data_IF_247340049944
#
_entry.id   IF_247340049944
#
_cell.length_a   1.000
_cell.length_b   1.000
_cell.length_c   1.000
_cell.angle_alpha   90.00
_cell.angle_beta   90.00
_cell.angle_gamma   90.00
#
_symmetry.space_group_name_H-M   'P 1'
#
loop_
_entity.id
_entity.type
_entity.pdbx_description
1 polymer ?
#
# COMPACT_ATOMS: atom_id res chain seq x y z
N UNK A 1 6.57 12.46 13.24
CA UNK A 1 7.03 12.79 12.03
C UNK A 1 5.61 13.70 11.37
N UNK A 2 6.01 14.38 9.96
CA UNK A 2 5.11 15.39 9.70
C UNK A 2 4.61 14.74 8.40
N UNK A 3 2.83 15.16 8.23
CA UNK A 3 2.54 14.66 7.04
C UNK A 3 1.73 15.72 6.65
N UNK A 4 2.09 16.33 5.24
CA UNK A 4 1.40 17.57 4.51
C UNK A 4 1.43 18.33 5.68
N UNK A 5 0.19 19.16 5.88
CA UNK A 5 -0.36 20.26 6.56
C UNK A 5 0.04 20.21 8.17
N UNK A 6 0.28 18.72 8.63
CA UNK A 6 -0.03 19.04 10.19
C UNK A 6 0.90 17.61 10.49
N UNK A 7 1.09 17.93 12.00
CA UNK A 7 2.56 17.09 12.99
C UNK A 7 1.91 15.66 13.35
N UNK A 8 2.46 14.67 13.48
CA UNK A 8 2.29 13.37 13.52
C UNK A 8 2.87 13.02 15.48
N UNK A 9 2.09 12.55 16.35
CA UNK A 9 2.45 12.29 17.47
C UNK A 9 2.14 10.82 17.38
N UNK A 10 3.19 9.80 17.23
CA UNK A 10 3.12 8.53 16.91
C UNK A 10 3.94 7.49 18.10
N UNK A 11 3.80 6.45 18.68
CA UNK A 11 4.86 5.86 19.26
C UNK A 11 5.84 5.24 18.55
N UNK A 12 6.51 4.29 19.12
CA UNK A 12 7.38 3.54 18.49
C UNK A 12 6.72 2.49 17.59
N UNK A 13 5.97 2.74 16.12
CA UNK A 13 5.08 2.13 15.65
C UNK A 13 5.21 2.49 13.97
N UNK A 14 4.54 1.60 13.08
CA UNK A 14 4.39 1.49 11.66
C UNK A 14 3.31 0.94 11.21
N UNK A 15 2.93 1.29 10.05
CA UNK A 15 1.64 0.69 9.17
C UNK A 15 2.18 -0.60 9.15
N UNK A 16 3.09 -0.98 8.55
CA UNK A 16 4.08 -2.13 8.36
C UNK A 16 4.19 -3.03 9.82
N UNK A 17 4.35 -2.70 10.96
CA UNK A 17 4.15 -3.27 12.11
C UNK A 17 2.84 -3.74 12.73
N UNK A 18 2.07 -2.83 11.89
CA UNK A 18 0.40 -3.14 12.07
C UNK A 18 -0.10 -4.59 11.06
N UNK A 19 0.38 -4.38 10.04
CA UNK A 19 0.24 -4.94 8.88
C UNK A 19 1.17 -6.64 8.92
N UNK A 20 2.06 -6.90 9.49
CA UNK A 20 2.65 -8.12 10.02
C UNK A 20 1.44 -8.36 11.49
N UNK A 21 1.26 -7.84 12.32
CA UNK A 21 0.53 -8.24 13.10
C UNK A 21 -0.98 -9.27 13.03
N UNK A 22 -1.41 -8.39 11.77
CA UNK A 22 -2.58 -8.88 10.72
C UNK A 22 -1.95 -10.44 10.15
N UNK A 23 -1.28 -10.12 9.38
CA UNK A 23 -0.64 -11.72 8.85
C UNK A 23 -0.22 -12.83 9.62
N UNK A 24 0.06 -12.34 10.75
CA UNK A 24 0.37 -13.53 11.74
C UNK A 24 -0.58 -13.75 12.19
N UNK A 25 -1.73 -12.73 12.89
CA UNK A 25 -2.88 -13.89 13.17
C UNK A 25 -4.20 -14.26 12.41
N UNK A 26 -3.77 -14.05 11.06
CA UNK A 26 -4.78 -14.17 10.15
C UNK A 26 -4.66 -14.86 8.90
N UNK A 27 -3.38 -14.96 8.37
CA UNK A 27 -2.96 -15.56 7.43
C UNK A 27 -2.35 -16.86 7.33
N UNK A 28 -2.44 -17.98 6.12
CA UNK A 28 -2.32 -19.06 6.05
C UNK A 28 -1.08 -18.73 4.91
N UNK A 29 -0.48 -20.10 4.74
CA UNK A 29 0.15 -20.62 3.85
C UNK A 29 0.10 -20.28 2.64
N UNK A 30 -1.07 -19.81 2.01
CA UNK A 30 -1.83 -19.12 0.54
C UNK A 30 -1.70 -17.73 0.29
N UNK A 31 -1.91 -16.89 1.72
CA UNK A 31 -2.30 -15.58 1.84
C UNK A 31 -1.39 -15.00 1.10
N UNK A 32 -1.81 -13.92 0.09
CA UNK A 32 -1.17 -13.29 -0.87
C UNK A 32 -1.75 -11.68 -0.33
N UNK A 33 -0.58 -10.94 0.46
CA UNK A 33 -1.05 -9.60 0.87
C UNK A 33 -0.90 -8.42 0.23
N UNK A 34 -1.99 -7.85 -0.19
CA UNK A 34 -1.94 -6.48 -1.08
C UNK A 34 -2.42 -5.34 -0.09
N UNK A 35 -1.25 -4.24 -0.30
CA UNK A 35 -1.68 -3.28 0.57
C UNK A 35 -1.26 -1.62 -0.26
N UNK A 36 -2.17 -0.60 0.07
CA UNK A 36 -2.38 0.26 -0.87
C UNK A 36 -1.86 2.22 -0.20
N UNK A 37 -1.13 2.89 -1.11
CA UNK A 37 -1.10 3.60 -0.23
C UNK A 37 -0.71 4.64 -1.17
N UNK A 38 -0.57 5.87 -0.62
CA UNK A 38 0.07 7.29 -1.63
C UNK A 38 0.79 8.01 -1.14
N UNK A 39 1.01 7.66 0.17
CA UNK A 39 2.22 8.63 1.07
C UNK A 39 3.38 8.17 1.96
N UNK A 40 3.86 8.49 2.39
CA UNK A 40 4.63 7.98 2.93
C UNK A 40 4.98 7.48 4.30
N UNK A 41 3.78 7.57 5.35
CA UNK A 41 3.34 6.94 6.09
C UNK A 41 3.05 5.50 5.56
N UNK A 42 2.71 5.05 4.42
CA UNK A 42 2.49 3.96 4.20
C UNK A 42 3.31 2.91 3.40
N UNK A 43 4.93 3.72 3.56
CA UNK A 43 5.99 3.02 3.27
C UNK A 43 6.14 1.64 3.67
N UNK A 44 5.96 1.51 4.89
CA UNK A 44 6.60 0.60 5.66
C UNK A 44 5.48 -0.42 5.76
N UNK A 45 4.22 -0.57 5.20
CA UNK A 45 2.91 -1.27 4.64
C UNK A 45 3.33 -1.37 3.44
N UNK A 46 3.73 -0.76 2.51
CA UNK A 46 4.07 -1.41 0.86
C UNK A 46 5.04 -2.41 0.87
N UNK A 47 6.32 -2.17 1.44
CA UNK A 47 7.53 -2.40 2.14
C UNK A 47 7.23 -4.00 1.75
N UNK A 48 6.36 -4.45 3.03
CA UNK A 48 6.02 -5.47 3.49
C UNK A 48 4.88 -6.76 2.42
N UNK A 49 3.84 -6.03 1.97
CA UNK A 49 3.54 -6.61 0.99
C UNK A 49 3.62 -7.41 -0.05
N UNK A 50 2.65 -8.14 -0.51
CA UNK A 50 3.18 -9.20 -1.80
C UNK A 50 3.32 -8.30 -3.18
N UNK A 51 1.92 -7.80 -3.25
CA UNK A 51 1.26 -6.94 -4.10
C UNK A 51 1.57 -5.47 -3.61
N UNK A 52 2.37 -4.44 -3.53
CA UNK A 52 2.28 -3.39 -2.96
C UNK A 52 1.66 -2.36 -4.17
N UNK A 53 0.94 -1.49 -4.15
CA UNK A 53 0.15 -0.62 -5.44
C UNK A 53 0.59 1.20 -4.26
N UNK A 54 0.58 1.44 -5.66
CA UNK A 54 1.04 3.22 -5.28
C UNK A 54 -0.17 3.98 -5.99
N UNK A 55 -0.83 4.77 -4.64
CA UNK A 55 -1.68 5.69 -5.76
C UNK A 55 -0.84 7.12 -5.69
N UNK A 56 -1.26 7.80 -7.16
CA UNK A 56 -0.63 8.60 -7.60
C UNK A 56 -1.38 9.92 -6.74
N UNK A 57 -0.99 11.22 -6.22
CA UNK A 57 -2.36 12.34 -5.79
C UNK A 57 -1.74 13.77 -6.21
N UNK A 58 -2.16 14.30 -7.14
CA UNK A 58 -2.27 15.22 -8.32
C UNK A 58 -0.79 15.17 -9.18
N UNK A 59 -1.06 13.99 -10.07
CA UNK A 59 0.31 13.35 -10.30
C UNK A 59 1.57 12.89 -9.91
N UNK A 60 1.42 12.78 -8.56
CA UNK A 60 2.96 12.56 -7.60
C UNK A 60 2.45 11.24 -7.10
N UNK A 61 3.57 10.54 -7.77
CA UNK A 61 3.83 9.46 -7.04
C UNK A 61 4.86 9.47 -5.91
N UNK A 62 4.12 9.71 -4.22
CA UNK A 62 4.80 9.74 -3.38
C UNK A 62 5.49 8.34 -2.40
N UNK A 63 5.21 7.05 -3.03
CA UNK A 63 5.78 6.01 -2.22
C UNK A 63 6.70 5.55 -3.78
N UNK A 64 7.52 4.42 -3.10
CA UNK A 64 8.28 3.69 -3.19
C UNK A 64 7.57 2.30 -3.98
N UNK A 65 7.30 2.20 -5.30
CA UNK A 65 6.38 0.53 -5.63
C UNK A 65 7.36 -0.21 -6.68
N UNK A 66 8.12 -1.31 -6.34
CA UNK A 66 8.63 -1.93 -7.44
C UNK A 66 7.72 -2.86 -8.28
N UNK A 67 7.84 -2.52 -9.56
CA UNK A 67 6.96 -3.21 -10.35
C UNK A 67 8.17 -3.86 -11.58
N UNK A 68 7.26 -5.53 -12.19
CA UNK A 68 6.59 -6.19 -11.01
C UNK A 68 7.26 -7.03 -9.77
N UNK A 69 5.95 -7.16 -8.43
CA UNK A 69 4.66 -7.33 -8.70
C UNK A 69 4.42 -6.38 -8.66
N UNK A 70 4.52 -5.15 -8.20
CA UNK A 70 4.20 -4.10 -7.56
C UNK A 70 3.41 -3.58 -8.84
N UNK A 71 1.82 -2.71 -8.54
CA UNK A 71 1.06 -1.77 -9.26
C UNK A 71 0.90 -0.20 -8.83
N UNK A 72 0.64 0.60 -10.20
CA UNK A 72 1.31 1.66 -10.06
C UNK A 72 0.20 2.18 -11.43
N UNK A 73 -1.46 2.52 -11.02
CA UNK A 73 -2.18 2.45 -11.84
C UNK A 73 -2.29 3.80 -12.68
N UNK A 74 -2.68 3.70 -13.76
CA UNK A 74 -2.80 4.92 -14.44
C UNK A 74 -3.60 6.16 -13.48
N UNK A 75 -5.24 5.70 -13.07
CA UNK A 75 -5.67 6.62 -12.60
C UNK A 75 -5.20 7.41 -11.03
N UNK A 76 -5.89 8.69 -10.73
CA UNK A 76 -5.70 8.65 -9.30
C UNK A 76 -6.55 8.70 -8.35
N UNK A 77 -6.38 8.53 -7.51
CA UNK A 77 -7.04 8.54 -5.62
C UNK A 77 -8.09 7.53 -6.23
N UNK A 78 -9.37 7.63 -5.77
CA UNK A 78 -10.46 6.32 -6.12
C UNK A 78 -10.76 5.82 -7.21
N UNK A 79 -10.87 6.42 -8.02
CA UNK A 79 -10.37 5.92 -9.16
C UNK A 79 -9.00 5.12 -9.87
N UNK A 80 -7.55 5.58 -9.32
CA UNK A 80 -6.63 4.74 -9.26
C UNK A 80 -6.65 3.29 -8.38
N UNK A 81 -7.76 3.24 -7.52
CA UNK A 81 -7.81 2.38 -6.42
C UNK A 81 -8.55 1.52 -6.89
N UNK A 82 -9.86 1.57 -7.44
CA UNK A 82 -10.61 0.84 -8.25
C UNK A 82 -10.01 -0.19 -9.77
N UNK A 83 -9.25 0.62 -10.24
CA UNK A 83 -8.71 -0.57 -11.64
C UNK A 83 -7.42 -0.50 -10.97
N UNK A 84 -6.37 -0.71 -9.65
CA UNK A 84 -5.73 -1.45 -9.09
C UNK A 84 -6.27 -2.58 -8.23
N UNK A 85 -7.65 -2.55 -7.98
CA UNK A 85 -8.22 -3.77 -7.22
C UNK A 85 -8.98 -5.22 -8.48
N UNK A 86 -9.40 -4.46 -9.33
CA UNK A 86 -9.65 -4.94 -10.78
C UNK A 86 -8.35 -5.57 -11.36
N UNK A 87 -7.46 -4.95 -11.42
CA UNK A 87 -5.82 -5.77 -11.21
C UNK A 87 -5.77 -7.01 -10.82
N UNK A 88 -5.71 -6.75 -9.38
CA UNK A 88 -5.47 -7.70 -8.39
C UNK A 88 -6.37 -8.92 -9.06
N UNK A 89 -7.89 -8.93 -8.76
CA UNK A 89 -8.49 -9.57 -9.00
C UNK A 89 -8.89 -10.52 -10.50
N UNK A 90 -7.88 -9.78 -11.19
CA UNK A 90 -7.83 -10.93 -12.49
C UNK A 90 -6.48 -11.37 -12.48
N UNK A 91 -5.43 -11.19 -11.52
CA UNK A 91 -4.50 -11.99 -11.39
C UNK A 91 -4.03 -12.88 -10.30
N UNK A 92 -5.81 -13.24 -9.56
CA UNK A 92 -6.10 -14.07 -8.65
C UNK A 92 -7.08 -15.07 -9.44
N UNK A 93 -7.64 -14.95 -10.55
CA UNK A 93 -8.65 -15.74 -11.14
C UNK A 93 -7.94 -16.47 -11.89
#
# INVERSE_FOLDING_TARGET
TRGGRFWHVAGRTSKGAALTKIVDEFGGEQTVVAAVGDSQIDQSMLDLADLPVGIRVNGTLSVRVSVPPGIIPESEGAAGWAEAVSEILDRIN
#
